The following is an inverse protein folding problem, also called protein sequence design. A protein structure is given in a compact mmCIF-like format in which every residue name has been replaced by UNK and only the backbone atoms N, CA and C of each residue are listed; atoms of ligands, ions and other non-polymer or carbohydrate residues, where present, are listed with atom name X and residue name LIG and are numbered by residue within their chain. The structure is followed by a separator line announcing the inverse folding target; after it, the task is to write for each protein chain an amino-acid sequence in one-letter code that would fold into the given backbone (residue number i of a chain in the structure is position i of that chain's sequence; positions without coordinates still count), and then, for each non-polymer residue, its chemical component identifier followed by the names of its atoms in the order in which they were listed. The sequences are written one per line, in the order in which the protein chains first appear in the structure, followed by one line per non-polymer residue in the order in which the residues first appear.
data_IF_856221370936
#
_entry.id   IF_856221370936
#
_cell.length_a   1.000
_cell.length_b   1.000
_cell.length_c   1.000
_cell.angle_alpha   90.00
_cell.angle_beta   90.00
_cell.angle_gamma   90.00
#
_symmetry.space_group_name_H-M   'P 1'
#
loop_
_entity.id
_entity.type
_entity.pdbx_description
1 polymer ?
#
# COMPACT_ATOMS: atom_id res chain seq x y z
N UNK A 1 -24.14 -17.78 -4.72
CA UNK A 1 -23.65 -16.78 -4.50
C UNK A 1 -22.88 -16.48 -3.47
N UNK A 2 -21.31 -16.53 -2.96
CA UNK A 2 -20.75 -16.64 -1.95
C UNK A 2 -19.50 -17.83 -1.67
N UNK A 3 -19.10 -18.45 -2.33
CA UNK A 3 -17.89 -19.28 -1.96
C UNK A 3 -16.87 -18.63 -2.45
N UNK A 4 -16.46 -17.50 -3.34
CA UNK A 4 -14.95 -17.13 -4.06
C UNK A 4 -15.27 -15.63 -3.50
N UNK A 5 -15.95 -14.99 -2.62
CA UNK A 5 -15.50 -14.28 -1.83
C UNK A 5 -14.50 -14.30 -0.47
N UNK A 6 -14.52 -15.37 -0.20
CA UNK A 6 -13.44 -15.65 0.89
C UNK A 6 -12.10 -16.51 -0.20
N UNK A 7 -12.20 -16.42 -1.10
CA UNK A 7 -11.18 -17.31 -1.53
C UNK A 7 -10.02 -16.62 -1.96
N UNK A 8 -9.04 -15.74 -1.27
CA UNK A 8 -7.77 -15.08 -1.15
C UNK A 8 -7.22 -15.42 -2.08
N UNK A 9 -6.09 -14.56 -2.74
CA UNK A 9 -5.16 -14.79 -3.26
C UNK A 9 -3.66 -15.09 -2.54
N UNK A 10 -3.14 -16.40 -2.82
CA UNK A 10 -1.58 -16.60 -1.87
C UNK A 10 -0.77 -15.19 -1.66
N UNK A 11 -0.97 -14.00 -2.93
CA UNK A 11 -0.14 -12.65 -2.22
C UNK A 11 -1.42 -12.14 -1.75
N UNK A 12 -2.60 -11.85 -1.35
CA UNK A 12 -3.33 -11.40 -0.42
C UNK A 12 -3.24 -11.74 1.18
N UNK A 13 -3.16 -12.78 0.87
CA UNK A 13 -2.72 -13.53 2.14
C UNK A 13 -1.61 -13.28 2.56
N UNK A 14 0.06 -13.32 1.83
CA UNK A 14 0.83 -12.92 2.47
C UNK A 14 1.18 -11.43 2.60
N UNK A 15 0.39 -10.68 1.90
CA UNK A 15 0.67 -8.91 2.20
C UNK A 15 -0.13 -8.86 3.46
N UNK A 16 -1.44 -9.09 3.85
CA UNK A 16 -1.96 -8.75 4.83
C UNK A 16 -1.60 -9.33 6.33
N UNK A 17 -0.73 -10.48 6.00
CA UNK A 17 -0.23 -11.15 7.33
C UNK A 17 1.70 -10.01 7.65
N UNK A 18 1.92 -9.61 6.48
CA UNK A 18 2.99 -9.08 6.34
C UNK A 18 2.92 -7.78 6.89
N UNK A 19 1.77 -6.90 6.10
CA UNK A 19 1.63 -5.48 6.53
C UNK A 19 1.12 -4.84 7.66
N UNK A 20 0.26 -5.94 8.24
CA UNK A 20 -0.62 -6.19 9.67
C UNK A 20 0.60 -6.86 10.66
N UNK A 21 1.80 -7.15 9.92
CA UNK A 21 2.77 -7.26 11.54
C UNK A 21 2.53 -8.89 12.11
N UNK A 22 1.55 -9.58 11.57
CA UNK A 22 0.65 -10.65 12.15
C UNK A 22 0.38 -10.45 13.90
N UNK A 23 -0.40 -8.54 13.86
CA UNK A 23 -1.33 -8.26 14.54
C UNK A 23 -2.55 -7.39 14.66
N UNK A 24 -2.86 -7.82 15.35
CA UNK A 24 -4.58 -7.22 15.26
C UNK A 24 -4.41 -5.61 14.82
N UNK A 25 -5.16 -5.36 13.95
CA UNK A 25 -5.13 -4.08 13.54
C UNK A 25 -5.75 -2.91 14.31
N UNK A 26 -6.67 -3.44 15.02
CA UNK A 26 -7.47 -2.58 16.13
C UNK A 26 -6.44 -1.29 16.96
N UNK A 27 -6.79 -0.10 17.00
CA UNK A 27 -6.18 0.35 17.59
C UNK A 27 -6.34 -0.37 19.55
N UNK A 28 -4.58 0.31 19.70
CA UNK A 28 -4.58 -0.14 20.94
C UNK A 28 -4.39 -1.36 21.41
N UNK A 29 -4.32 -2.38 20.21
CA UNK A 29 -4.74 -3.90 20.53
C UNK A 29 -3.14 -4.33 20.30
N UNK A 30 -2.44 -5.26 20.52
CA UNK A 30 -1.10 -5.87 20.44
C UNK A 30 -0.90 -7.22 20.14
N UNK A 31 -2.16 -8.26 20.36
CA UNK A 31 -2.66 -9.60 20.01
C UNK A 31 -1.65 -9.61 18.99
N UNK A 32 -0.67 -10.80 18.83
CA UNK A 32 -0.61 -11.61 18.10
C UNK A 32 -1.39 -12.61 17.45
N UNK A 33 -1.38 -12.70 16.21
CA UNK A 33 -2.49 -13.80 15.07
C UNK A 33 -1.89 -14.66 14.65
N UNK A 34 -0.77 -15.08 14.84
CA UNK A 34 -0.07 -15.91 14.28
C UNK A 34 0.77 -16.54 16.19
N UNK A 35 0.55 -17.92 15.83
CA UNK A 35 0.90 -18.41 17.07
C UNK A 35 1.48 -19.92 16.27
N UNK A 36 3.38 -20.14 17.29
CA UNK A 36 3.70 -21.59 16.80
C UNK A 36 2.70 -23.06 16.61
N UNK A 37 1.84 -22.67 17.55
CA UNK A 37 1.01 -24.24 17.65
C UNK A 37 -0.31 -24.07 16.29
N UNK A 38 -0.75 -23.28 16.86
CA UNK A 38 -2.01 -23.01 15.55
C UNK A 38 -2.56 -21.24 15.34
N UNK A 39 -2.71 -21.42 13.85
CA UNK A 39 -3.74 -19.77 13.23
C UNK A 39 -4.77 -19.50 13.93
N UNK A 40 -5.24 -19.88 14.78
CA UNK A 40 -6.72 -20.46 15.15
C UNK A 40 -7.14 -18.91 15.89
N UNK A 41 -6.05 -18.13 16.53
CA UNK A 41 -6.56 -15.98 17.05
C UNK A 41 -6.80 -15.41 16.03
N UNK A 42 -6.70 -15.61 14.49
CA UNK A 42 -6.49 -14.63 13.57
C UNK A 42 -8.04 -14.95 12.60
N UNK A 43 -8.51 -14.00 12.29
CA UNK A 43 -9.75 -13.32 11.47
C UNK A 43 -8.64 -12.58 10.35
N UNK A 44 -9.46 -13.04 9.19
CA UNK A 44 -9.25 -12.37 8.14
C UNK A 44 -10.40 -11.70 7.87
N UNK A 45 -10.84 -10.40 8.01
CA UNK A 45 -12.15 -9.98 8.39
C UNK A 45 -12.56 -9.38 7.10
N UNK A 46 -14.11 -9.17 6.56
CA UNK A 46 -14.22 -7.73 5.84
C UNK A 46 -14.53 -6.83 6.26
N UNK A 47 -14.16 -5.45 5.73
CA UNK A 47 -14.41 -4.68 5.83
C UNK A 47 -15.87 -4.14 5.36
N UNK A 48 -15.82 -4.34 4.28
CA UNK A 48 -17.84 -4.85 3.76
C UNK A 48 -17.61 -5.91 3.50
N UNK A 49 -18.94 -7.06 3.92
CA UNK A 49 -19.30 -8.44 4.17
C UNK A 49 -19.43 -9.31 3.38
N UNK A 50 -18.64 -10.42 3.19
CA UNK A 50 -18.59 -11.37 2.55
C UNK A 50 -19.94 -11.49 1.84
N UNK A 51 -21.47 -11.48 2.58
CA UNK A 51 -22.60 -11.79 2.19
C UNK A 51 -23.77 -10.93 2.50
N UNK A 52 -24.45 -10.93 1.53
CA UNK A 52 -25.84 -9.89 1.70
C UNK A 52 -26.23 -9.69 3.12
N UNK A 53 -26.16 -10.92 3.83
CA UNK A 53 -26.80 -10.23 5.61
C UNK A 53 -25.78 -9.63 6.53
N UNK A 54 -24.50 -9.93 5.75
CA UNK A 54 -23.26 -8.98 6.65
C UNK A 54 -23.50 -7.14 6.91
N UNK A 55 -22.39 -7.05 7.60
CA UNK A 55 -22.36 -5.69 7.89
C UNK A 55 -21.83 -5.40 6.64
N UNK A 56 -22.19 -3.66 6.67
CA UNK A 56 -21.80 -3.16 5.54
C UNK A 56 -21.45 -3.72 4.11
N UNK A 57 -22.59 -4.51 3.95
CA UNK A 57 -22.66 -5.02 2.47
C UNK A 57 -23.11 -4.22 1.37
N UNK A 58 -22.00 -4.43 0.14
CA UNK A 58 -22.53 -3.19 -0.89
C UNK A 58 -22.84 -4.31 -1.86
N UNK A 59 -23.92 -4.43 -2.67
CA UNK A 59 -24.51 -5.23 -3.27
C UNK A 59 -23.85 -5.52 -4.72
N UNK A 60 -23.26 -4.05 -5.26
CA UNK A 60 -22.42 -4.31 -6.47
C UNK A 60 -21.06 -4.92 -6.25
N UNK A 61 -20.15 -4.77 -5.27
CA UNK A 61 -19.34 -5.39 -4.90
C UNK A 61 -18.96 -7.06 -5.41
N UNK A 62 -17.75 -7.30 -6.55
CA UNK A 62 -17.80 -8.77 -7.34
C UNK A 62 -17.06 -9.37 -5.74
N UNK A 63 -16.93 -10.62 -5.65
CA UNK A 63 -16.81 -11.92 -4.84
C UNK A 63 -15.03 -11.60 -5.15
N UNK A 64 -14.51 -11.01 -6.15
CA UNK A 64 -12.79 -10.61 -6.54
C UNK A 64 -12.65 -9.57 -6.04
N UNK A 65 -13.44 -8.10 -5.40
CA UNK A 65 -12.93 -6.85 -5.04
C UNK A 65 -13.46 -7.47 -3.09
N UNK A 66 -14.51 -8.25 -3.44
CA UNK A 66 -14.38 -8.83 -1.39
C UNK A 66 -13.30 -9.33 -1.32
N UNK A 67 -12.56 -10.23 -1.57
CA UNK A 67 -11.70 -11.25 -1.43
C UNK A 67 -10.55 -10.43 -1.58
N UNK A 68 -10.35 -9.50 -2.37
CA UNK A 68 -8.89 -8.17 -2.10
C UNK A 68 -8.61 -7.95 -0.71
N UNK A 69 -6.87 -7.73 -1.02
CA UNK A 69 -6.41 -6.90 0.53
C UNK A 69 -7.47 -5.74 0.54
N UNK A 70 -7.92 -4.85 -0.41
CA UNK A 70 -8.43 -3.55 0.16
C UNK A 70 -9.92 -3.67 1.39
N UNK A 71 -10.54 -4.76 0.76
CA UNK A 71 -11.41 -5.31 1.59
C UNK A 71 -11.34 -5.83 3.17
N UNK A 72 -10.00 -6.13 3.08
CA UNK A 72 -9.59 -6.90 4.25
C UNK A 72 -8.71 -6.38 5.53
N UNK A 73 -9.04 -7.05 6.65
CA UNK A 73 -8.27 -6.22 7.93
C UNK A 73 -8.25 -7.33 8.52
N UNK A 74 -6.92 -7.49 9.25
CA UNK A 74 -6.81 -8.74 10.06
C UNK A 74 -6.98 -8.22 11.69
N UNK A 75 -7.92 -8.73 12.14
CA UNK A 75 -8.76 -8.73 13.86
C UNK A 75 -8.32 -9.77 15.13
N UNK A 76 -8.30 -9.86 15.77
CA UNK A 76 -8.46 -10.59 17.19
C UNK A 76 -10.19 -11.18 17.00
N UNK A 77 -10.47 -12.24 17.48
CA UNK A 77 -11.66 -12.52 18.28
C UNK A 77 -12.70 -11.93 18.50
N UNK A 78 -12.44 -11.09 19.74
CA UNK A 78 -12.77 -9.70 20.47
C UNK A 78 -13.03 -8.89 19.36
N UNK A 79 -12.19 -7.78 18.90
CA UNK A 79 -12.04 -7.07 18.07
C UNK A 79 -13.32 -7.20 16.77
N UNK A 80 -13.07 -8.32 15.66
CA UNK A 80 -13.66 -8.87 14.75
C UNK A 80 -15.51 -8.57 15.55
N UNK A 81 -15.95 -8.88 16.53
CA UNK A 81 -17.31 -9.05 17.30
C UNK A 81 -17.39 -7.40 17.60
N UNK A 82 -16.35 -7.23 18.39
CA UNK A 82 -16.57 -5.26 18.24
C UNK A 82 -17.07 -4.59 17.32
N UNK A 83 -16.41 -5.01 16.03
CA UNK A 83 -16.23 -4.35 14.46
C UNK A 83 -17.60 -4.62 13.70
N UNK A 84 -18.34 -5.15 14.58
CA UNK A 84 -19.52 -6.00 14.11
C UNK A 84 -20.88 -4.37 14.25
N UNK A 85 -20.41 -3.81 14.93
CA UNK A 85 -21.44 -2.39 15.01
C UNK A 85 -20.66 -1.47 14.02
N UNK A 86 -21.73 -1.68 13.19
CA UNK A 86 -21.75 -0.53 11.78
C UNK A 86 -22.06 1.21 11.91
N UNK A 87 -22.72 1.33 12.59
CA UNK A 87 -22.76 2.68 13.45
C UNK A 87 -21.23 2.96 13.86
N UNK A 88 -20.46 2.92 14.88
CA UNK A 88 -19.21 2.70 15.12
C UNK A 88 -18.04 2.17 14.63
N UNK A 89 -18.58 1.51 14.01
CA UNK A 89 -17.07 0.82 12.77
C UNK A 89 -17.61 1.20 11.19
N UNK A 90 -17.61 2.47 11.20
CA UNK A 90 -17.99 2.30 9.01
C UNK A 90 -17.10 2.13 8.24
N UNK A 91 -17.26 1.57 6.77
CA UNK A 91 -15.90 1.35 5.69
C UNK A 91 -15.39 2.36 5.66
N UNK A 92 -15.00 3.62 6.13
CA UNK A 92 -14.09 4.58 6.31
C UNK A 92 -13.18 4.47 7.68
N UNK A 93 -13.82 3.95 8.45
CA UNK A 93 -13.44 4.04 9.70
C UNK A 93 -12.36 2.78 9.57
N UNK A 94 -13.02 1.50 9.42
CA UNK A 94 -12.09 0.60 8.96
C UNK A 94 -10.89 0.69 8.52
N UNK A 95 -11.11 1.14 6.91
CA UNK A 95 -9.99 1.65 6.30
C UNK A 95 -9.01 1.94 6.93
N UNK A 96 -9.04 3.11 7.32
CA UNK A 96 -8.98 4.25 8.39
C UNK A 96 -7.92 3.30 9.42
N UNK A 97 -8.31 2.56 10.27
CA UNK A 97 -7.94 1.76 10.99
C UNK A 97 -7.30 0.91 10.52
N UNK A 98 -6.97 0.35 9.54
CA UNK A 98 -6.10 -0.48 8.69
C UNK A 98 -4.62 0.16 7.81
N UNK A 99 -5.36 1.22 7.86
CA UNK A 99 -4.25 2.57 7.14
C UNK A 99 -3.00 2.93 8.17
N UNK A 100 -4.33 3.04 9.53
CA UNK A 100 -3.22 3.37 10.43
C UNK A 100 -2.12 2.59 11.15
N UNK A 101 -2.75 1.22 11.13
CA UNK A 101 -2.09 -0.28 11.87
C UNK A 101 -0.57 -0.31 11.05
N UNK A 102 -0.50 -0.38 9.63
CA UNK A 102 0.13 -0.71 8.60
C UNK A 102 1.16 0.57 8.96
N UNK A 103 1.20 1.66 8.79
CA UNK A 103 1.96 2.87 8.26
C UNK A 103 2.79 2.71 10.21
N UNK A 104 2.10 2.17 11.28
CA UNK A 104 2.53 1.97 12.24
C UNK A 104 3.93 0.38 12.81
N UNK A 105 3.02 -0.43 11.53
CA UNK A 105 4.10 -1.45 11.97
C UNK A 105 5.27 -1.25 10.40
N UNK A 106 5.25 -0.22 9.42
CA UNK A 106 6.19 -0.21 8.85
C UNK A 106 7.42 0.53 9.50
N UNK A 107 6.67 1.73 10.43
CA UNK A 107 7.81 2.23 10.85
C UNK A 107 8.39 1.65 11.88
N UNK A 108 7.67 0.51 12.64
CA UNK A 108 8.70 0.04 13.45
C UNK A 108 9.57 -1.08 13.14
N UNK A 109 8.75 -1.47 12.10
CA UNK A 109 10.22 -2.43 11.46
C UNK A 109 11.42 -1.96 10.62
N UNK A 110 11.13 -1.18 10.41
CA UNK A 110 12.22 0.25 9.36
C UNK A 110 12.98 0.63 10.57
N UNK A 111 12.25 0.63 11.90
CA UNK A 111 12.87 1.10 13.18
C UNK A 111 14.36 -0.08 13.20
N UNK A 112 13.73 -1.31 13.31
CA UNK A 112 15.03 -2.54 13.70
C UNK A 112 15.92 -2.36 12.36
N UNK A 113 15.21 -2.45 11.31
CA UNK A 113 16.21 -2.72 10.07
C UNK A 113 16.21 -1.86 8.91
N UNK A 114 16.96 -0.64 9.09
CA UNK A 114 17.25 0.51 8.58
C UNK A 114 17.76 0.44 7.12
N UNK A 115 18.30 -1.18 7.01
CA UNK A 115 19.05 -1.13 5.82
C UNK A 115 17.81 -1.87 4.79
N UNK A 116 16.97 -2.11 5.21
CA UNK A 116 15.98 -2.70 4.07
C UNK A 116 15.60 -1.53 3.11
N UNK A 117 15.99 -0.21 3.27
CA UNK A 117 15.32 1.00 2.43
C UNK A 117 16.39 0.86 1.21
N UNK A 118 17.71 0.37 1.89
CA UNK A 118 18.88 0.40 0.83
C UNK A 118 18.76 -1.05 -0.31
N UNK A 119 18.20 -2.20 0.29
CA UNK A 119 17.34 -3.56 -0.29
C UNK A 119 16.55 -3.09 -1.38
N UNK A 120 15.15 -2.40 -0.96
CA UNK A 120 14.31 -2.12 -1.56
C UNK A 120 14.57 -1.31 -3.08
N UNK A 121 15.58 -0.17 -2.58
CA UNK A 121 16.50 0.61 -3.53
C UNK A 121 16.52 0.02 -4.58
N UNK A 122 17.62 -0.86 -4.35
CA UNK A 122 18.89 -1.92 -5.18
C UNK A 122 17.17 -2.92 -6.18
N UNK A 123 16.35 -3.79 -5.27
CA UNK A 123 15.85 -4.51 -6.16
C UNK A 123 14.58 -3.70 -6.91
N UNK A 124 13.81 -2.59 -6.47
CA UNK A 124 13.39 -1.80 -7.37
C UNK A 124 14.25 -1.54 -8.77
N UNK A 125 15.12 -0.91 -8.24
CA UNK A 125 15.91 -0.32 -9.82
C UNK A 125 16.49 -1.63 -10.85
N UNK A 126 16.59 -2.79 -10.39
CA UNK A 126 16.80 -3.96 -11.06
C UNK A 126 15.62 -4.40 -12.30
N UNK A 127 14.56 -4.20 -11.79
CA UNK A 127 13.31 -4.46 -12.48
C UNK A 127 13.59 -4.31 -13.83
N UNK A 128 14.12 -3.19 -14.46
CA UNK A 128 14.30 -3.51 -15.76
C UNK A 128 13.00 -2.56 -17.25
N UNK A 129 12.05 -2.34 -16.57
CA UNK A 129 10.68 -1.58 -17.48
C UNK A 129 11.26 -0.48 -18.40
N UNK A 130 12.42 0.20 -18.51
CA UNK A 130 13.25 1.04 -18.85
C UNK A 130 12.69 1.23 -20.25
N UNK A 131 12.25 1.50 -20.90
CA UNK A 131 12.04 3.06 -22.34
C UNK A 131 11.61 4.59 -21.75
N UNK A 132 11.61 5.16 -21.26
CA UNK A 132 10.85 6.94 -20.53
C UNK A 132 11.87 6.73 -19.89
N UNK A 133 12.69 8.23 -20.73
CA UNK A 133 13.25 9.04 -20.51
C UNK A 133 12.36 9.92 -19.86
N UNK A 134 12.25 10.56 -18.32
CA UNK A 134 11.64 11.02 -17.83
C UNK A 134 12.45 12.46 -17.12
N UNK A 135 12.33 13.45 -18.03
CA UNK A 135 13.42 14.78 -17.61
C UNK A 135 12.71 15.92 -16.58
N UNK A 136 12.17 15.51 -15.69
CA UNK A 136 11.94 16.90 -14.52
C UNK A 136 12.63 15.98 -12.65
N UNK A 137 12.91 16.86 -12.40
CA UNK A 137 13.66 16.54 -11.16
C UNK A 137 12.93 17.37 -10.08
N UNK A 138 12.49 17.01 -8.89
CA UNK A 138 12.78 17.92 -7.71
C UNK A 138 12.12 19.43 -7.70
N UNK A 139 10.31 19.39 -7.14
CA UNK A 139 10.27 20.26 -6.75
C UNK A 139 9.65 19.42 -5.46
N UNK A 140 10.05 20.26 -4.03
CA UNK A 140 9.17 20.18 -2.83
C UNK A 140 8.01 20.84 -2.85
N UNK A 141 7.23 20.01 -2.96
CA UNK A 141 5.64 19.96 -2.73
C UNK A 141 5.31 20.03 -1.23
N UNK A 142 4.17 20.60 -0.90
CA UNK A 142 3.28 20.35 0.01
C UNK A 142 2.19 19.32 -0.30
N UNK A 143 2.86 18.54 0.50
CA UNK A 143 2.52 17.28 0.29
C UNK A 143 0.45 17.05 0.30
N UNK A 144 0.36 17.64 1.29
CA UNK A 144 -1.14 18.11 1.56
C UNK A 144 -1.80 18.75 0.12
N UNK A 145 -1.31 19.45 -0.59
CA UNK A 145 -1.62 20.02 -2.12
C UNK A 145 -1.82 18.87 -2.54
N UNK A 146 -0.76 18.09 -2.77
CA UNK A 146 -0.89 16.56 -3.61
C UNK A 146 -2.03 15.45 -3.47
N UNK A 147 -2.08 15.50 -2.26
CA UNK A 147 -2.94 14.63 -1.46
C UNK A 147 -4.70 15.30 -1.82
N UNK A 148 -4.58 16.30 -1.53
CA UNK A 148 -6.09 16.76 -1.90
C UNK A 148 -6.55 16.95 -3.61
N UNK A 149 -5.43 17.63 -4.08
CA UNK A 149 -5.40 17.24 -5.65
C UNK A 149 -5.41 15.96 -6.42
N UNK A 150 -5.24 15.31 -5.85
CA UNK A 150 -5.70 13.85 -6.19
C UNK A 150 -6.55 13.00 -5.61
N UNK A 151 -7.64 13.73 -4.55
CA UNK A 151 -8.38 13.26 -4.14
C UNK A 151 -8.16 12.36 -3.33
N UNK A 152 -7.12 11.66 -2.64
CA UNK A 152 -6.40 10.56 -1.46
C UNK A 152 -6.68 10.84 -0.04
N UNK A 153 -7.68 9.64 0.22
CA UNK A 153 -8.44 9.88 1.42
C UNK A 153 -7.90 9.51 2.22
N UNK A 154 -8.44 7.69 2.00
CA UNK A 154 -7.92 6.66 2.98
C UNK A 154 -6.48 6.74 3.46
N UNK A 155 -5.29 6.19 2.35
CA UNK A 155 -4.15 6.55 2.48
C UNK A 155 -3.17 7.87 2.75
N UNK A 156 -4.07 8.71 2.99
CA UNK A 156 -3.92 9.90 3.38
C UNK A 156 -2.98 9.92 4.85
N UNK A 157 -3.35 9.26 5.60
CA UNK A 157 -3.09 8.84 6.72
C UNK A 157 -1.47 8.18 6.57
N UNK A 158 -1.63 7.16 6.26
CA UNK A 158 -0.04 6.25 6.04
C UNK A 158 1.04 7.15 4.82
N UNK A 159 0.44 7.77 4.05
CA UNK A 159 1.12 8.87 3.51
C UNK A 159 1.64 10.03 4.35
N UNK A 160 1.15 10.40 4.99
CA UNK A 160 1.92 11.26 6.12
C UNK A 160 2.55 10.87 7.18
N UNK A 161 2.33 9.94 7.48
CA UNK A 161 3.05 8.93 8.76
C UNK A 161 4.37 8.65 8.31
N UNK A 162 4.38 8.02 7.03
CA UNK A 162 5.61 7.39 6.48
C UNK A 162 6.87 8.56 5.72
N UNK A 163 6.04 9.70 5.24
CA UNK A 163 7.02 10.84 4.37
C UNK A 163 8.26 11.21 5.57
N UNK A 164 7.94 10.81 6.83
CA UNK A 164 9.19 11.36 7.22
C UNK A 164 10.38 10.70 7.07
N UNK A 165 10.66 9.32 6.32
CA UNK A 165 11.42 8.32 5.70
C UNK A 165 12.47 9.37 4.43
N UNK A 166 11.30 10.89 3.98
CA UNK A 166 12.23 11.48 2.86
C UNK A 166 13.37 12.29 3.29
N UNK A 167 13.79 12.36 4.46
CA UNK A 167 15.04 12.68 4.22
C UNK A 167 16.11 11.77 4.56
N UNK A 168 15.89 10.05 4.52
CA UNK A 168 16.46 9.46 5.11
C UNK A 168 17.16 8.82 3.50
N UNK A 169 16.15 8.57 2.86
CA UNK A 169 15.78 8.30 1.14
C UNK A 169 16.89 9.19 0.75
N UNK A 170 16.57 10.71 0.95
CA UNK A 170 17.68 11.41 0.11
C UNK A 170 18.72 11.44 0.05
N UNK A 171 19.43 10.96 1.53
CA UNK A 171 20.73 10.63 2.24
C UNK A 171 21.29 9.47 0.96
N UNK A 172 20.23 8.47 1.19
CA UNK A 172 20.86 7.36 0.01
C UNK A 172 21.06 7.30 -1.34
N UNK A 173 19.72 8.69 -1.80
CA UNK A 173 19.85 8.99 -2.88
C UNK A 173 21.08 9.59 -3.26
N UNK A 174 21.29 10.65 -2.54
CA UNK A 174 23.06 11.06 -2.56
C UNK A 174 24.19 10.19 -2.51
N UNK A 175 24.17 9.43 -1.98
CA UNK A 175 25.62 8.46 -2.02
C UNK A 175 25.36 7.71 -3.80
N UNK A 176 24.42 7.42 -3.91
CA UNK A 176 24.42 6.82 -5.13
C UNK A 176 24.62 7.54 -6.63
N UNK A 177 23.92 9.17 -6.13
CA UNK A 177 24.39 10.03 -7.46
C UNK A 177 26.08 10.37 -6.96
N UNK A 178 26.83 10.43 -6.25
CA UNK A 178 27.83 10.70 -5.99
C UNK A 178 28.90 9.69 -6.10
N UNK A 179 28.16 8.35 -6.36
CA UNK A 179 28.85 6.98 -6.65
C UNK A 179 28.54 6.92 -8.34
N UNK A 180 28.19 7.90 -9.06
CA UNK A 180 27.52 7.64 -10.59
C UNK A 180 26.65 6.98 -11.06
N UNK A 181 25.92 6.20 -9.93
CA UNK A 181 24.68 5.13 -10.02
C UNK A 181 23.35 5.54 -10.72
N UNK A 182 23.19 5.10 -11.62
CA UNK A 182 21.61 5.17 -12.23
C UNK A 182 20.45 4.30 -11.49
N UNK A 183 21.08 3.72 -10.11
CA UNK A 183 19.72 3.01 -9.65
C UNK A 183 19.05 3.78 -9.19
N UNK A 184 19.15 5.06 -8.78
CA UNK A 184 18.17 6.64 -8.30
C UNK A 184 16.62 6.44 -9.42
N UNK A 185 17.36 7.15 -10.39
CA UNK A 185 16.70 6.76 -11.72
C UNK A 185 16.10 5.78 -12.18
N UNK A 186 16.44 4.40 -12.36
CA UNK A 186 15.65 3.28 -12.65
C UNK A 186 14.82 2.64 -12.00
N UNK A 187 14.50 3.19 -10.29
CA UNK A 187 13.83 2.99 -9.16
C UNK A 187 12.83 3.65 -9.49
N UNK A 188 12.64 4.93 -9.86
CA UNK A 188 12.23 6.15 -9.92
C UNK A 188 10.96 6.16 -11.32
N UNK A 189 11.65 5.48 -12.42
CA UNK A 189 11.07 5.09 -13.84
C UNK A 189 10.62 3.77 -13.88
N UNK A 190 11.13 2.89 -12.99
CA UNK A 190 10.09 1.77 -13.08
C UNK A 190 8.68 1.45 -11.99
N UNK A 191 9.18 2.71 -10.96
CA UNK A 191 7.60 3.04 -10.43
C UNK A 191 6.51 3.81 -11.09
N UNK A 192 6.97 4.78 -11.75
CA UNK A 192 6.18 5.62 -13.15
C UNK A 192 5.36 4.71 -13.90
N UNK A 193 6.39 3.79 -14.31
CA UNK A 193 6.03 3.07 -15.65
C UNK A 193 4.84 2.10 -14.72
N UNK A 194 4.93 1.94 -13.93
CA UNK A 194 3.68 0.66 -13.42
C UNK A 194 2.82 1.17 -12.81
N UNK A 195 2.64 2.80 -12.46
CA UNK A 195 1.81 3.58 -12.45
C UNK A 195 0.67 4.33 -13.38
N UNK A 196 1.84 4.29 -14.76
CA UNK A 196 0.87 4.31 -15.83
C UNK A 196 0.26 3.35 -16.46
N UNK A 197 0.62 2.16 -16.57
CA UNK A 197 0.09 0.98 -16.90
C UNK A 197 -1.26 1.00 -15.80
N UNK A 198 -1.04 0.98 -14.39
CA UNK A 198 -1.98 0.61 -13.79
C UNK A 198 -3.02 1.97 -14.00
N UNK A 199 -2.82 3.04 -13.77
CA UNK A 199 -3.88 4.20 -14.03
C UNK A 199 -4.49 4.33 -15.47
N UNK A 200 -3.33 3.35 -16.19
CA UNK A 200 -4.22 3.25 -17.71
C UNK A 200 -5.51 2.42 -17.70
N UNK A 201 -5.46 1.62 -17.12
CA UNK A 201 -6.41 0.68 -16.48
C UNK A 201 -7.80 1.28 -16.13
N UNK A 202 -7.67 2.55 -15.50
CA UNK A 202 -8.92 3.08 -15.07
C UNK A 202 -9.32 3.69 -16.08
N UNK A 203 -8.77 4.65 -16.14
CA UNK A 203 -8.60 5.44 -16.80
C UNK A 203 -9.39 5.28 -19.02
N UNK A 204 -8.75 3.96 -19.43
CA UNK A 204 -9.21 3.68 -20.43
C UNK A 204 -9.23 4.78 -21.32
N UNK A 205 -9.93 5.31 -22.41
CA UNK A 205 -9.73 6.45 -23.34
C UNK A 205 -9.91 7.71 -23.05
N UNK A 206 -10.67 8.27 -21.84
CA UNK A 206 -10.61 9.31 -21.45
C UNK A 206 -10.02 10.17 -21.72
N UNK A 207 -10.00 11.36 -22.02
CA UNK A 207 -9.23 12.88 -22.42
C UNK A 207 -9.31 13.09 -21.00
N UNK A 208 -10.56 13.40 -20.68
CA UNK A 208 -10.89 14.56 -19.16
C UNK A 208 -10.70 13.38 -17.85
N UNK A 209 -9.49 12.89 -17.50
CA UNK A 209 -9.31 11.45 -17.04
C UNK A 209 -9.06 12.00 -15.44
N UNK A 210 -8.90 13.50 -14.79
CA UNK A 210 -8.19 13.78 -13.40
C UNK A 210 -9.92 13.04 -12.94
N UNK A 211 -11.43 13.21 -13.22
CA UNK A 211 -12.48 12.89 -12.47
C UNK A 211 -11.86 11.87 -12.23
N UNK A 212 -11.25 10.85 -13.24
CA UNK A 212 -11.25 9.12 -12.52
C UNK A 212 -10.48 8.84 -11.75
N UNK A 213 -8.86 9.67 -11.72
CA UNK A 213 -8.27 9.13 -10.69
C UNK A 213 -8.13 9.96 -9.67
N UNK A 214 -8.97 10.96 -9.27
CA UNK A 214 -9.52 11.56 -8.34
C UNK A 214 -10.34 10.45 -7.57
N UNK A 215 -11.35 10.25 -8.14
CA UNK A 215 -12.45 8.78 -7.56
C UNK A 215 -11.46 7.91 -7.32
N UNK A 216 -10.68 7.42 -7.79
CA UNK A 216 -9.72 5.87 -7.46
C UNK A 216 -8.55 6.06 -7.01
N UNK A 217 -8.04 7.45 -6.68
CA UNK A 217 -6.57 7.57 -6.05
C UNK A 217 -5.94 6.45 -5.37
N UNK A 218 -7.01 6.21 -3.93
CA UNK A 218 -6.43 5.18 -2.90
C UNK A 218 -6.00 3.40 -3.77
N UNK A 219 -6.80 3.35 -4.60
CA UNK A 219 -7.07 1.69 -5.06
C UNK A 219 -5.77 2.15 -6.25
N UNK A 220 -5.89 2.93 -7.07
CA UNK A 220 -4.60 3.00 -7.79
C UNK A 220 -3.20 3.22 -7.05
N UNK A 221 -2.97 3.66 -6.07
CA UNK A 221 -2.22 3.61 -5.02
C UNK A 221 -1.38 2.34 -4.72
N UNK A 222 -2.60 1.83 -4.36
CA UNK A 222 -2.58 0.33 -3.49
C UNK A 222 -2.15 -0.84 -4.98
N UNK A 223 -3.09 -0.33 -5.69
CA UNK A 223 -2.86 -1.43 -7.15
C UNK A 223 -1.43 -1.34 -7.24
N UNK A 224 -0.84 0.06 -7.67
CA UNK A 224 1.01 0.31 -7.87
C UNK A 224 1.57 -0.49 -6.70
N UNK A 225 1.35 -0.70 -5.73
CA UNK A 225 1.84 -1.58 -4.89
C UNK A 225 2.13 -3.17 -5.07
N UNK A 226 0.92 -3.74 -5.16
CA UNK A 226 0.77 -4.92 -5.75
C UNK A 226 1.52 -5.12 -6.76
N UNK A 227 1.46 -4.72 -8.16
CA UNK A 227 2.34 -4.75 -9.32
C UNK A 227 3.81 -4.31 -8.95
N UNK A 228 3.92 -3.96 -8.15
CA UNK A 228 5.64 -3.59 -7.37
C UNK A 228 6.11 -4.73 -6.47
N UNK A 229 5.40 -5.52 -5.79
CA UNK A 229 5.66 -6.29 -4.94
C UNK A 229 5.15 -7.92 -5.63
N UNK A 230 5.00 -7.88 -6.77
CA UNK A 230 4.31 -8.95 -7.94
C UNK A 230 6.29 -8.94 -8.72
N UNK A 231 6.45 -7.78 -9.16
CA UNK A 231 8.04 -7.62 -10.00
C UNK A 231 9.36 -7.81 -9.13
N UNK A 232 9.24 -7.37 -7.94
CA UNK A 232 9.80 -7.31 -7.09
C UNK A 232 10.76 -8.91 -6.84
N UNK A 233 11.81 -9.27 -6.95
CA UNK A 233 12.48 -10.22 -6.64
C UNK A 233 13.25 -10.09 -5.34
N UNK A 234 12.19 -10.82 -5.03
CA UNK A 234 12.69 -11.29 -3.00
C UNK A 234 13.92 -12.09 -2.46
N UNK A 235 14.20 -12.67 -3.63
CA UNK A 235 15.53 -14.05 -3.51
C UNK A 235 15.81 -14.37 -2.00
N UNK A 236 16.31 -13.73 -1.31
CA UNK A 236 16.43 -14.19 0.43
C UNK A 236 15.49 -13.55 1.53
N UNK A 237 15.15 -12.79 1.06
CA UNK A 237 14.49 -11.40 1.36
C UNK A 237 13.19 -11.92 1.33
N UNK A 238 12.28 -12.05 3.07
CA UNK A 238 11.07 -12.40 3.07
C UNK A 238 10.41 -10.97 2.56
N UNK A 239 8.93 -11.67 2.19
CA UNK A 239 7.76 -9.90 1.94
C UNK A 239 7.22 -9.37 3.67
N UNK A 240 7.86 -9.74 4.35
CA UNK A 240 7.45 -9.18 5.83
C UNK A 240 8.43 -8.54 6.35
N UNK A 241 9.60 -9.01 5.74
CA UNK A 241 11.08 -7.71 5.94
C UNK A 241 11.00 -6.62 5.28
N UNK A 242 10.83 -6.98 4.07
CA UNK A 242 10.86 -5.70 2.65
C UNK A 242 9.61 -5.16 2.27
N UNK A 243 8.98 -5.57 2.35
CA UNK A 243 7.58 -4.63 2.05
C UNK A 243 7.22 -3.46 3.22
N UNK A 244 7.80 -3.15 3.89
CA UNK A 244 7.95 -1.95 4.92
C UNK A 244 8.51 -0.79 3.77
N UNK A 245 10.08 -1.29 3.62
CA UNK A 245 10.68 -0.14 2.95
C UNK A 245 10.30 0.04 1.36
N UNK A 246 9.64 -1.12 0.36
CA UNK A 246 9.10 -0.98 -0.63
C UNK A 246 7.80 0.06 -0.49
N UNK A 247 7.22 0.24 0.51
CA UNK A 247 6.00 0.89 0.54
C UNK A 247 6.32 2.62 1.30
N UNK A 248 7.61 2.67 1.88
CA UNK A 248 8.34 4.24 2.23
C UNK A 248 9.01 4.56 1.02
N UNK A 249 9.49 3.64 -0.20
CA UNK A 249 9.91 4.14 -1.29
C UNK A 249 8.67 4.37 -2.29
N UNK A 250 7.30 3.64 -2.07
CA UNK A 250 6.45 3.98 -2.79
C UNK A 250 5.59 5.38 -2.31
N UNK A 251 5.42 5.74 -0.90
CA UNK A 251 4.96 7.12 -0.73
C UNK A 251 6.50 7.84 -0.98
N UNK A 252 7.39 7.87 -1.26
CA UNK A 252 8.56 8.75 -1.81
C UNK A 252 8.54 9.03 -3.35
N UNK A 253 8.28 8.45 -3.91
CA UNK A 253 7.73 8.13 -5.57
C UNK A 253 6.56 9.37 -5.75
N UNK A 254 5.62 8.88 -4.57
CA UNK A 254 4.13 9.62 -4.93
C UNK A 254 5.00 11.50 -4.65
N UNK A 255 5.43 11.41 -3.28
CA UNK A 255 5.92 12.80 -3.19
C UNK A 255 6.59 13.05 -4.42
N UNK A 256 7.32 12.74 -5.00
CA UNK A 256 7.72 12.83 -6.38
C UNK A 256 7.22 13.16 -7.81
N UNK A 257 5.97 12.96 -7.34
CA UNK A 257 4.96 13.17 -8.51
C UNK A 257 5.47 11.67 -9.30
N UNK A 258 5.73 10.77 -9.14
CA UNK A 258 6.08 9.45 -9.82
C UNK A 258 4.36 8.30 -9.94
N UNK A 259 4.09 8.70 -8.64
CA UNK A 259 2.95 8.17 -8.58
C UNK A 259 1.82 9.45 -8.35
N UNK A 260 0.76 9.33 -9.13
CA UNK A 260 -0.51 9.98 -9.04
C UNK A 260 0.02 11.29 -9.81
N UNK A 261 -1.19 12.42 -10.51
CA UNK A 261 -0.61 13.48 -10.96
C UNK A 261 -0.10 14.77 -10.20
N UNK A 262 0.60 15.28 -11.02
CA UNK A 262 1.45 16.57 -10.31
C UNK A 262 0.36 17.86 -10.09
N UNK A 263 -0.13 18.05 -8.93
CA UNK A 263 -0.79 19.65 -9.08
C UNK A 263 -0.05 20.78 -9.86
N UNK A 264 -1.67 21.23 -10.58
CA UNK A 264 -1.41 22.62 -11.62
C UNK A 264 -1.44 23.57 -10.94
#
# INVERSE_FOLDING_TARGET
MGKQARNYSPLTIKKLYALSGNECSFPGCSKQMVSQSNAKNSNICHIEAANPDGQRYREDMTDKERADYENLILLCVDHHTETDDVHKYTVATLKKMKDEHEAKIASRNLGRSPSMLKVAINKISEIGLSDLKDTDASKSFNITTKLDYNGVTNKRRLINDLKVYYHKLNTLYDELDRAGSLKKENLLDNIRHIYLDVSGRYIGQSDDYMPIIRQHSDSIFEEVFNELLQLVDFGDVSLEELSPALRVVMVDAFMRCKILEEPI
#
